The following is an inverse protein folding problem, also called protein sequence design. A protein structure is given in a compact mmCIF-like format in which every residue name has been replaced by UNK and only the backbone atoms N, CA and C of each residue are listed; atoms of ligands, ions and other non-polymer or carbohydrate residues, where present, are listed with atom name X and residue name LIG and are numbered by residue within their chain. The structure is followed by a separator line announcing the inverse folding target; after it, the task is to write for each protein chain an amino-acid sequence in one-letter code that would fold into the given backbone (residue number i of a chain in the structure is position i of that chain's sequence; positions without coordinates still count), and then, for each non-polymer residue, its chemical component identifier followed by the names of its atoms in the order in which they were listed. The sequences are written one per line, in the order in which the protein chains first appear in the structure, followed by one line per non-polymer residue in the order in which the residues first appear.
data_IF_475633985790
#
_entry.id   IF_475633985790
#
_cell.length_a   1.000
_cell.length_b   1.000
_cell.length_c   1.000
_cell.angle_alpha   90.00
_cell.angle_beta   90.00
_cell.angle_gamma   90.00
#
_symmetry.space_group_name_H-M   'P 1'
#
loop_
_entity.id
_entity.type
_entity.pdbx_description
1 polymer ?
#
# COMPACT_ATOMS: atom_id res chain seq x y z
N UNK A 1 10.95 -28.65 -20.15
CA UNK A 1 11.92 -28.97 -19.31
C UNK A 1 11.31 -29.98 -18.10
N UNK A 2 12.17 -30.74 -17.62
CA UNK A 2 11.63 -31.14 -16.43
C UNK A 2 12.31 -30.67 -15.33
N UNK A 3 11.36 -30.17 -13.99
CA UNK A 3 11.99 -29.75 -13.05
C UNK A 3 11.45 -30.56 -11.90
N UNK A 4 12.57 -30.25 -10.85
CA UNK A 4 11.46 -31.52 -9.42
C UNK A 4 11.99 -30.07 -8.58
N UNK A 5 10.65 -30.18 -7.73
CA UNK A 5 10.32 -28.90 -6.98
C UNK A 5 9.99 -30.05 -5.80
N UNK A 6 10.28 -29.49 -4.39
CA UNK A 6 9.92 -30.25 -3.07
C UNK A 6 9.24 -29.55 -2.80
N UNK A 7 7.98 -29.78 -2.12
CA UNK A 7 6.54 -29.41 -1.92
C UNK A 7 6.38 -29.89 -0.21
N UNK A 8 5.72 -29.09 0.64
CA UNK A 8 5.13 -30.02 1.72
C UNK A 8 4.33 -30.97 0.69
N UNK A 9 3.65 -31.73 1.82
CA UNK A 9 2.95 -33.09 1.53
C UNK A 9 1.23 -32.35 1.55
N UNK A 10 1.35 -31.37 2.37
CA UNK A 10 -0.32 -30.72 2.74
C UNK A 10 -0.45 -29.91 1.34
N UNK A 11 0.58 -29.14 0.76
CA UNK A 11 0.81 -28.61 -0.54
C UNK A 11 0.37 -29.17 -1.60
N UNK A 12 0.69 -30.48 -1.65
CA UNK A 12 0.81 -31.63 -2.58
C UNK A 12 -0.63 -32.20 -2.61
N UNK A 13 -1.23 -32.26 -1.73
CA UNK A 13 -2.45 -32.65 -1.63
C UNK A 13 -3.44 -31.55 -1.88
N UNK A 14 -3.29 -30.66 -1.64
CA UNK A 14 -4.44 -29.54 -2.36
C UNK A 14 -4.63 -29.07 -3.54
N UNK A 15 -3.46 -29.48 -4.09
CA UNK A 15 -3.06 -29.48 -5.76
C UNK A 15 -3.80 -30.32 -6.22
N UNK A 16 -3.34 -31.66 -5.86
CA UNK A 16 -4.15 -32.94 -6.38
C UNK A 16 -5.49 -33.22 -6.08
N UNK A 17 -6.32 -32.49 -5.01
CA UNK A 17 -7.90 -32.30 -5.02
C UNK A 17 -8.21 -31.21 -6.24
N UNK A 18 -7.51 -30.23 -6.21
CA UNK A 18 -7.88 -28.91 -7.13
C UNK A 18 -8.18 -29.91 -8.62
N UNK A 19 -6.82 -30.94 -9.20
CA UNK A 19 -6.58 -31.11 -10.70
C UNK A 19 -7.83 -32.42 -10.39
N UNK A 20 -8.51 -32.85 -9.61
CA UNK A 20 -9.25 -33.86 -9.23
C UNK A 20 -10.90 -33.13 -9.97
N UNK A 21 -11.16 -32.03 -8.85
CA UNK A 21 -11.80 -31.16 -9.06
C UNK A 21 -12.42 -30.51 -10.42
N UNK A 22 -10.99 -30.18 -11.49
CA UNK A 22 -11.04 -29.34 -12.72
C UNK A 22 -10.81 -30.31 -13.59
N UNK A 23 -10.93 -31.81 -13.45
CA UNK A 23 -10.51 -32.64 -14.58
C UNK A 23 -10.20 -32.19 -15.30
N UNK A 24 -8.41 -31.88 -14.61
CA UNK A 24 -7.27 -31.34 -14.81
C UNK A 24 -5.93 -32.27 -14.70
N UNK A 25 -5.01 -32.36 -15.73
CA UNK A 25 -3.70 -32.71 -14.89
C UNK A 25 -2.79 -32.57 -13.94
N UNK A 26 -2.33 -32.44 -13.05
CA UNK A 26 -1.63 -32.14 -11.77
C UNK A 26 -0.67 -31.20 -12.33
N UNK A 27 0.31 -31.51 -13.87
CA UNK A 27 0.91 -30.66 -14.36
C UNK A 27 0.64 -29.30 -14.50
N UNK A 28 -0.95 -29.09 -15.25
CA UNK A 28 -0.96 -28.14 -15.80
C UNK A 28 -1.54 -27.50 -14.54
N UNK A 29 -2.00 -27.86 -13.63
CA UNK A 29 -2.85 -26.77 -12.46
C UNK A 29 -1.54 -26.29 -11.74
N UNK A 30 -0.32 -26.92 -11.73
CA UNK A 30 1.40 -26.78 -10.81
C UNK A 30 1.62 -25.16 -11.79
N UNK A 31 1.65 -25.42 -13.30
CA UNK A 31 1.93 -24.40 -14.27
C UNK A 31 1.40 -23.60 -13.84
N UNK A 32 -0.32 -23.44 -14.24
CA UNK A 32 -0.93 -22.34 -13.88
C UNK A 32 -0.81 -21.47 -12.09
N UNK A 33 -0.85 -22.07 -11.77
CA UNK A 33 -0.62 -21.85 -10.37
C UNK A 33 0.87 -21.11 -9.82
N UNK A 34 1.99 -21.65 -10.47
CA UNK A 34 3.01 -20.97 -10.98
C UNK A 34 2.70 -19.81 -11.74
N UNK A 35 2.35 -19.57 -13.09
CA UNK A 35 2.10 -18.75 -13.62
C UNK A 35 1.45 -17.19 -12.86
N UNK A 36 0.39 -18.21 -12.55
CA UNK A 36 -0.15 -16.79 -11.94
C UNK A 36 0.11 -16.03 -10.50
N UNK A 37 0.61 -16.74 -9.56
CA UNK A 37 1.97 -16.76 -8.44
C UNK A 37 2.89 -15.55 -8.80
N UNK A 38 3.61 -15.79 -10.14
CA UNK A 38 4.11 -15.09 -10.54
C UNK A 38 4.16 -13.31 -11.22
N UNK A 39 2.88 -13.69 -11.98
CA UNK A 39 1.97 -12.27 -11.92
C UNK A 39 1.43 -11.61 -10.98
N UNK A 40 1.14 -12.36 -9.68
CA UNK A 40 0.74 -11.82 -9.02
C UNK A 40 1.47 -10.94 -8.24
N UNK A 41 2.83 -11.19 -8.07
CA UNK A 41 4.12 -11.20 -7.50
C UNK A 41 3.97 -9.38 -7.79
N UNK A 42 3.27 -8.74 -9.23
CA UNK A 42 3.34 -7.98 -9.53
C UNK A 42 2.25 -6.97 -9.19
N UNK A 43 1.02 -7.43 -8.59
CA UNK A 43 -0.29 -7.45 -8.11
C UNK A 43 -0.05 -7.55 -6.58
N UNK A 44 1.04 -7.21 -6.09
CA UNK A 44 0.62 -6.93 -4.64
C UNK A 44 0.98 -4.88 -4.68
N UNK A 45 -0.07 -4.55 -5.72
CA UNK A 45 -0.70 -3.27 -5.27
C UNK A 45 -1.94 -3.35 -4.40
N UNK A 46 -1.50 -3.06 -2.85
CA UNK A 46 -2.20 -3.09 -1.87
C UNK A 46 -3.05 -1.89 -2.27
N UNK A 47 -4.52 -2.13 -2.56
CA UNK A 47 -5.91 -1.33 -3.07
C UNK A 47 -6.01 -0.81 -1.85
N UNK A 48 -5.42 -0.81 -0.34
CA UNK A 48 -5.46 -0.30 0.43
C UNK A 48 -4.28 1.07 1.01
N UNK A 49 -5.45 2.56 0.12
CA UNK A 49 -4.04 3.97 -0.10
C UNK A 49 -3.26 3.75 1.21
N UNK A 50 -4.13 3.18 2.78
CA UNK A 50 -2.93 4.02 3.61
C UNK A 50 -1.72 2.94 3.64
N UNK A 51 -1.58 1.69 3.12
CA UNK A 51 -0.70 0.53 3.48
C UNK A 51 -0.02 1.34 2.08
N UNK A 52 -0.29 1.92 1.13
CA UNK A 52 0.16 2.54 0.35
C UNK A 52 1.05 4.16 0.80
N UNK A 53 0.37 4.52 1.36
CA UNK A 53 1.02 5.68 2.41
C UNK A 53 2.28 5.41 3.02
N UNK A 54 1.56 4.30 4.04
CA UNK A 54 2.60 3.86 5.41
C UNK A 54 4.09 3.46 4.47
N UNK A 55 3.88 2.89 3.48
CA UNK A 55 4.98 2.79 2.89
C UNK A 55 6.34 3.47 2.61
N UNK A 56 5.96 4.98 2.27
CA UNK A 56 6.29 5.94 2.02
C UNK A 56 7.08 6.41 3.55
N UNK A 57 6.30 6.27 4.50
CA UNK A 57 7.22 6.87 5.22
C UNK A 57 8.42 5.75 6.01
N UNK A 58 9.31 6.26 7.07
CA UNK A 58 10.67 6.35 7.23
C UNK A 58 10.50 6.49 8.81
N UNK A 59 11.09 5.17 9.57
CA UNK A 59 11.51 5.47 11.11
C UNK A 59 12.58 5.51 11.16
N UNK A 60 13.06 7.22 12.02
CA UNK A 60 14.11 7.45 12.91
C UNK A 60 14.81 6.41 13.71
N UNK A 61 16.07 6.51 13.98
CA UNK A 61 16.83 5.99 15.28
C UNK A 61 16.34 5.99 16.75
N UNK A 62 15.30 7.32 17.17
CA UNK A 62 14.34 7.64 18.14
C UNK A 62 13.00 7.00 17.80
N UNK A 63 12.59 6.44 17.11
CA UNK A 63 10.91 6.09 16.97
C UNK A 63 10.47 6.79 16.52
N UNK A 64 10.82 8.23 15.97
CA UNK A 64 10.39 9.12 15.31
C UNK A 64 9.78 9.01 13.95
N UNK A 65 8.62 9.20 13.27
CA UNK A 65 8.27 8.84 11.68
C UNK A 65 7.86 10.17 11.20
N UNK A 66 8.81 10.12 10.34
CA UNK A 66 9.16 11.12 8.91
C UNK A 66 8.57 10.30 7.74
N UNK A 67 7.55 11.71 6.90
CA UNK A 67 7.49 11.72 5.86
C UNK A 67 8.62 12.31 4.90
N UNK A 68 9.58 11.83 4.31
CA UNK A 68 10.25 12.65 3.19
C UNK A 68 9.69 12.93 2.22
N UNK A 69 8.40 12.96 1.82
CA UNK A 69 8.10 13.99 0.59
C UNK A 69 6.98 14.89 1.54
N UNK A 70 7.34 14.99 2.69
CA UNK A 70 6.42 15.86 3.99
C UNK A 70 5.98 17.24 3.21
N UNK A 71 5.80 18.04 4.10
CA UNK A 71 5.93 19.33 4.03
C UNK A 71 6.98 20.25 5.37
N UNK A 72 7.10 19.31 5.93
CA UNK A 72 7.67 20.03 7.35
C UNK A 72 9.06 20.72 6.78
N UNK A 73 9.39 21.29 6.28
CA UNK A 73 10.45 22.00 5.92
C UNK A 73 10.40 23.78 6.87
N UNK A 74 11.43 24.23 7.24
CA UNK A 74 11.68 25.36 7.97
C UNK A 74 11.03 26.51 7.14
N UNK A 75 10.57 26.49 5.70
CA UNK A 75 10.31 27.03 4.64
C UNK A 75 8.69 27.85 4.78
N UNK A 76 8.27 26.27 4.84
CA UNK A 76 6.78 26.43 4.77
C UNK A 76 5.90 26.52 6.92
N UNK A 77 7.01 26.33 7.65
CA UNK A 77 6.86 26.74 8.81
C UNK A 77 6.71 28.24 8.97
N UNK A 78 7.34 29.10 8.42
CA UNK A 78 7.74 30.39 8.42
C UNK A 78 6.35 31.01 7.78
N UNK A 79 5.97 30.71 6.61
CA UNK A 79 5.25 30.84 5.69
C UNK A 79 3.84 30.81 6.54
N UNK A 80 3.27 29.40 7.14
CA UNK A 80 2.58 29.40 8.31
C UNK A 80 2.34 30.48 9.31
N UNK A 81 3.46 30.45 9.89
CA UNK A 81 3.45 31.56 10.91
C UNK A 81 3.34 32.87 10.70
N UNK A 82 3.85 33.54 9.79
CA UNK A 82 2.88 34.64 8.79
C UNK A 82 1.57 35.03 8.18
N UNK A 83 1.28 33.70 7.63
CA UNK A 83 -0.14 33.31 7.92
C UNK A 83 -1.02 33.58 9.33
N UNK A 84 -0.62 33.34 9.67
CA UNK A 84 -1.30 33.08 11.43
C UNK A 84 -1.54 34.81 11.85
N UNK A 85 -0.11 34.85 11.87
CA UNK A 85 0.17 36.49 12.48
C UNK A 85 -1.17 37.05 12.04
N UNK A 86 -1.13 37.15 10.23
CA UNK A 86 -2.17 38.07 9.36
C UNK A 86 -3.20 37.93 9.90
N UNK A 87 -3.83 36.52 10.29
CA UNK A 87 -4.95 36.53 10.22
C UNK A 87 -5.67 37.18 12.23
N UNK A 88 -4.91 36.48 12.92
CA UNK A 88 -4.86 37.54 14.10
C UNK A 88 -4.90 39.11 14.14
N UNK A 89 -5.37 39.62 13.46
CA UNK A 89 -5.38 41.31 12.74
C UNK A 89 -6.32 41.05 12.36
N UNK A 90 -7.35 40.17 11.57
CA UNK A 90 -8.51 40.01 10.96
C UNK A 90 -9.48 39.78 11.62
N UNK A 91 -10.79 40.38 11.52
CA UNK A 91 -11.63 39.95 12.39
C UNK A 91 -12.25 38.77 11.26
N UNK A 92 -12.63 37.25 12.41
CA UNK A 92 -13.03 36.01 11.95
C UNK A 92 -13.97 36.00 10.69
N UNK A 93 -13.68 35.97 9.15
CA UNK A 93 -14.71 35.72 8.26
C UNK A 93 -16.10 35.31 8.88
N UNK A 94 -17.08 36.15 8.49
CA UNK A 94 -18.82 35.47 8.76
C UNK A 94 -19.10 34.81 7.80
N UNK A 95 -19.10 33.68 8.23
CA UNK A 95 -19.75 32.35 7.57
C UNK A 95 -20.87 32.69 6.60
N UNK A 96 -22.14 33.90 7.56
CA UNK A 96 -23.57 34.25 6.91
C UNK A 96 -23.50 35.58 6.43
N UNK A 97 -22.60 36.07 6.41
CA UNK A 97 -22.89 37.49 5.74
C UNK A 97 -23.32 37.54 4.53
N UNK A 98 -23.00 36.62 3.15
CA UNK A 98 -23.64 36.10 2.08
C UNK A 98 -24.77 35.49 1.83
N UNK A 99 -25.67 35.05 3.23
CA UNK A 99 -26.66 34.57 3.08
C UNK A 99 -27.38 35.41 3.05
N UNK A 100 -28.40 35.71 1.58
CA UNK A 100 -29.64 36.66 1.41
C UNK A 100 -30.68 35.70 0.49
#
# INVERSE_FOLDING_TARGET
MKTKLELPDDLMRKLRIRAAESDRRLKDVVTEVIERGLEASNETECPDPLQAWLSKLRVDGDGHIVNPDGIDTPEFHRMLEQIRQENRHRPPRDPFADAD
#
